data_IF_818465460025
#
_entry.id   IF_818465460025
#
_cell.length_a   1.000
_cell.length_b   1.000
_cell.length_c   1.000
_cell.angle_alpha   90.00
_cell.angle_beta   90.00
_cell.angle_gamma   90.00
#
_symmetry.space_group_name_H-M   'P 1'
#
loop_
_entity.id
_entity.type
_entity.pdbx_description
1 polymer ?
#
# COMPACT_ATOMS: atom_id res chain seq x y z
N UNK A 1 55.80 -16.01 1.87
CA UNK A 1 54.33 -14.80 2.62
C UNK A 1 53.66 -14.87 1.50
N UNK A 2 52.64 -15.87 2.23
CA UNK A 2 51.08 -16.06 1.08
C UNK A 2 50.52 -14.48 0.98
N UNK A 3 50.32 -13.52 -0.07
CA UNK A 3 49.81 -12.84 -0.93
C UNK A 3 48.40 -13.07 -0.87
N UNK A 4 48.05 -14.58 -1.16
CA UNK A 4 46.35 -14.69 -1.18
C UNK A 4 45.89 -14.14 -0.36
N UNK A 5 46.28 -15.05 1.40
CA UNK A 5 45.22 -14.43 2.11
C UNK A 5 45.49 -12.68 2.65
N UNK A 6 46.18 -12.14 2.46
CA UNK A 6 45.56 -10.50 2.15
C UNK A 6 44.62 -10.46 0.91
N UNK A 7 44.61 -10.75 -0.07
CA UNK A 7 43.99 -10.60 -1.18
C UNK A 7 41.94 -11.34 -0.74
N UNK A 8 42.26 -12.41 -0.14
CA UNK A 8 41.14 -13.25 0.32
C UNK A 8 40.47 -12.17 1.23
N UNK A 9 41.36 -11.42 3.00
CA UNK A 9 40.61 -10.72 3.42
C UNK A 9 40.27 -9.51 3.42
N UNK A 10 40.70 -8.59 1.82
CA UNK A 10 40.43 -7.41 1.81
C UNK A 10 39.19 -7.63 0.83
N UNK A 11 38.92 -8.40 -0.19
CA UNK A 11 37.98 -8.82 -0.58
C UNK A 11 36.59 -9.52 0.47
N UNK A 12 36.50 -9.97 1.28
CA UNK A 12 35.63 -10.47 2.45
C UNK A 12 34.99 -9.09 3.18
N UNK A 13 36.27 -8.39 3.02
CA UNK A 13 35.28 -6.89 3.67
C UNK A 13 34.91 -6.11 2.41
N UNK A 14 35.36 -5.83 1.65
CA UNK A 14 34.34 -5.26 0.40
C UNK A 14 33.32 -5.86 0.02
N UNK A 15 32.83 -7.38 0.67
CA UNK A 15 31.66 -8.18 0.52
C UNK A 15 30.82 -7.31 1.60
N UNK A 16 31.25 -7.78 2.62
CA UNK A 16 30.33 -6.86 4.04
C UNK A 16 29.76 -5.51 3.64
N UNK A 17 30.91 -4.46 3.10
CA UNK A 17 30.47 -3.12 2.73
C UNK A 17 29.59 -3.18 1.93
N UNK A 18 29.16 -3.85 0.85
CA UNK A 18 28.26 -3.90 -0.03
C UNK A 18 27.10 -4.85 0.42
N UNK A 19 27.15 -5.17 1.03
CA UNK A 19 25.77 -6.11 1.65
C UNK A 19 25.69 -5.08 3.01
N UNK A 20 26.24 -4.12 3.59
CA UNK A 20 25.92 -3.39 4.33
C UNK A 20 25.06 -2.48 3.39
N UNK A 21 25.48 -1.64 2.64
CA UNK A 21 25.10 -0.79 1.41
C UNK A 21 23.91 -1.20 1.24
N UNK A 22 23.69 -2.23 0.88
CA UNK A 22 22.86 -3.07 0.24
C UNK A 22 21.26 -3.22 0.79
N UNK A 23 21.49 -3.39 2.17
CA UNK A 23 21.09 -2.74 3.19
C UNK A 23 20.06 -2.03 3.81
N UNK A 24 21.47 -0.95 3.99
CA UNK A 24 21.00 0.48 3.90
C UNK A 24 20.10 1.13 2.97
N UNK A 25 20.03 0.67 1.39
CA UNK A 25 19.51 1.70 0.25
C UNK A 25 18.22 0.24 0.13
N UNK A 26 17.96 -1.12 0.80
CA UNK A 26 16.37 -1.59 1.25
C UNK A 26 15.93 -0.74 2.24
N UNK A 27 16.67 -0.32 3.50
CA UNK A 27 15.83 0.43 4.70
C UNK A 27 15.24 1.75 3.94
N UNK A 28 16.14 2.22 3.30
CA UNK A 28 15.78 3.92 2.56
C UNK A 28 14.85 3.46 1.72
N UNK A 29 14.96 2.80 0.85
CA UNK A 29 13.47 2.20 0.56
C UNK A 29 12.40 2.07 1.17
N UNK A 30 12.45 0.94 2.38
CA UNK A 30 11.12 0.56 2.79
C UNK A 30 10.45 1.89 3.62
N UNK A 31 11.28 2.77 4.15
CA UNK A 31 11.24 4.10 4.45
C UNK A 31 10.30 5.26 3.84
N UNK A 32 10.88 4.89 2.87
CA UNK A 32 10.37 5.83 1.26
C UNK A 32 9.14 5.45 0.92
N UNK A 33 8.52 3.97 0.74
CA UNK A 33 7.53 3.46 0.50
C UNK A 33 6.54 3.40 1.53
N UNK A 34 6.81 3.32 2.70
CA UNK A 34 6.09 3.32 4.24
C UNK A 34 5.76 4.64 4.16
N UNK A 35 6.02 6.02 3.78
CA UNK A 35 5.78 7.37 4.34
C UNK A 35 4.12 7.51 4.26
N UNK A 36 3.59 7.13 5.07
CA UNK A 36 2.15 7.65 5.70
C UNK A 36 1.24 8.82 4.65
N UNK A 37 2.13 10.05 4.91
CA UNK A 37 1.91 11.20 4.50
C UNK A 37 1.63 10.79 2.85
N UNK A 38 2.92 9.98 2.03
CA UNK A 38 2.70 10.20 0.85
C UNK A 38 1.85 8.79 0.35
N UNK A 39 1.70 8.25 0.70
CA UNK A 39 0.44 7.16 0.58
C UNK A 39 -0.88 8.36 1.17
N UNK A 40 -1.05 8.40 2.06
CA UNK A 40 -2.50 9.38 1.86
C UNK A 40 -2.52 9.71 0.81
N UNK A 41 -1.73 10.91 0.48
CA UNK A 41 -1.48 11.84 -0.79
C UNK A 41 -1.90 11.02 -2.46
N UNK A 42 -1.36 9.79 -2.55
CA UNK A 42 -1.63 8.59 -3.42
C UNK A 42 -3.00 8.82 -3.69
N UNK A 43 -3.21 7.88 -2.38
CA UNK A 43 -4.55 7.58 -2.43
C UNK A 43 -5.95 8.44 -2.48
N UNK A 44 -5.63 9.63 -1.66
CA UNK A 44 -6.30 10.96 -2.39
C UNK A 44 -6.62 11.21 -3.95
N UNK A 45 -5.01 10.97 -4.62
CA UNK A 45 -5.49 11.73 -5.98
C UNK A 45 -5.83 10.59 -6.64
N UNK A 46 -5.49 9.29 -6.43
CA UNK A 46 -6.55 8.43 -6.55
C UNK A 46 -8.17 8.13 -6.68
N UNK A 47 -8.55 8.66 -5.44
CA UNK A 47 -10.04 8.54 -5.41
C UNK A 47 -10.43 9.87 -6.17
N UNK A 48 -9.48 11.03 -6.35
CA UNK A 48 -10.03 12.51 -7.33
C UNK A 48 -10.33 12.11 -8.50
N UNK A 49 -8.96 11.32 -9.15
CA UNK A 49 -8.51 11.37 -10.50
C UNK A 49 -8.55 10.14 -11.40
N UNK A 50 -8.60 8.69 -10.71
CA UNK A 50 -8.82 7.37 -11.08
C UNK A 50 -10.36 7.19 -11.97
N UNK A 51 -10.00 7.32 -13.17
CA UNK A 51 -11.24 7.64 -14.27
C UNK A 51 -12.14 6.35 -13.48
N UNK A 52 -11.63 4.72 -13.29
CA UNK A 52 -12.08 3.98 -12.68
C UNK A 52 -13.27 3.78 -11.85
N UNK A 53 -12.39 4.50 -10.66
CA UNK A 53 -13.43 4.92 -9.31
C UNK A 53 -14.58 6.40 -9.76
N UNK A 54 -14.17 6.97 -10.62
CA UNK A 54 -15.22 8.07 -10.83
C UNK A 54 -16.38 7.12 -11.72
N UNK A 55 -16.45 6.57 -12.47
CA UNK A 55 -17.17 5.69 -13.62
C UNK A 55 -17.94 4.67 -12.82
N UNK A 56 -17.30 4.57 -11.57
CA UNK A 56 -18.21 3.72 -10.79
C UNK A 56 -18.98 4.47 -9.65
N UNK A 57 -18.82 5.26 -9.57
CA UNK A 57 -19.52 6.54 -8.72
C UNK A 57 -19.13 6.63 -7.22
N UNK A 58 -17.57 6.17 -7.16
CA UNK A 58 -17.09 6.04 -6.17
C UNK A 58 -16.86 7.59 -5.47
N UNK A 59 -16.94 7.51 -4.02
CA UNK A 59 -17.21 9.35 -3.94
C UNK A 59 -15.48 9.44 -2.86
N UNK A 60 -14.70 10.65 -3.65
CA UNK A 60 -13.59 10.90 -3.52
C UNK A 60 -13.53 11.25 -2.17
N UNK A 61 -14.82 11.42 -0.80
CA UNK A 61 -15.08 11.68 0.26
C UNK A 61 -14.20 10.38 0.98
N UNK A 62 -14.79 8.84 0.48
CA UNK A 62 -14.48 8.09 1.17
C UNK A 62 -12.62 7.33 0.72
N UNK A 63 -11.98 8.37 0.32
CA UNK A 63 -10.74 8.09 0.56
C UNK A 63 -10.09 7.83 1.99
N UNK A 64 -10.67 8.46 2.95
CA UNK A 64 -9.96 8.77 4.21
C UNK A 64 -10.12 6.57 4.61
N UNK A 65 -11.46 5.93 4.22
CA UNK A 65 -11.78 4.69 4.77
C UNK A 65 -10.85 3.90 4.26
N UNK A 66 -10.15 3.99 2.84
CA UNK A 66 -9.26 3.23 2.60
C UNK A 66 -7.93 3.53 3.10
N UNK A 67 -7.52 4.93 3.28
CA UNK A 67 -6.23 5.04 4.16
C UNK A 67 -6.09 3.98 5.61
N UNK A 68 -6.98 4.45 6.17
CA UNK A 68 -7.36 3.99 7.65
C UNK A 68 -7.28 1.98 7.27
N UNK A 69 -8.10 1.92 6.24
CA UNK A 69 -8.00 0.44 6.15
C UNK A 69 -6.66 0.01 5.60
N UNK A 70 -5.59 0.58 4.83
CA UNK A 70 -4.39 0.30 4.17
C UNK A 70 -3.51 0.19 5.58
N UNK A 71 -3.31 1.24 6.02
CA UNK A 71 -2.88 1.69 7.17
C UNK A 71 -2.83 0.67 8.69
N UNK A 72 -3.75 0.06 8.46
CA UNK A 72 -4.18 -0.84 9.66
C UNK A 72 -4.12 -2.19 9.38
N UNK A 73 -4.37 -2.48 8.10
CA UNK A 73 -4.17 -4.04 7.30
C UNK A 73 -5.71 -4.42 8.00
N UNK A 74 -6.27 -4.50 8.71
CA UNK A 74 -7.68 -5.11 9.05
C UNK A 74 -8.31 -4.04 9.60
N UNK A 75 -10.07 -3.67 9.16
CA UNK A 75 -10.70 -2.94 10.38
C UNK A 75 -12.27 -3.62 10.42
N UNK A 76 -13.02 -2.83 11.49
CA UNK A 76 -14.14 -3.32 11.47
C UNK A 76 -14.84 -3.15 10.57
N UNK A 77 -16.22 -4.04 10.06
CA UNK A 77 -16.87 -3.13 8.82
C UNK A 77 -17.44 -2.09 8.91
N UNK A 78 -18.15 -1.72 10.39
CA UNK A 78 -18.96 -0.70 10.85
C UNK A 78 -17.75 0.67 10.88
N UNK A 79 -16.20 0.26 10.89
CA UNK A 79 -15.32 1.76 11.02
C UNK A 79 -15.45 2.04 9.90
N UNK A 80 -14.76 1.19 8.92
CA UNK A 80 -14.61 1.61 7.39
C UNK A 80 -15.98 2.55 6.72
N UNK A 81 -17.16 2.19 7.18
CA UNK A 81 -18.34 2.92 6.87
C UNK A 81 -17.80 4.33 7.56
N UNK A 82 -18.04 4.57 8.89
CA UNK A 82 -17.34 5.87 9.65
C UNK A 82 -16.49 6.75 8.82
N UNK A 83 -15.45 6.01 8.61
CA UNK A 83 -14.18 6.86 7.81
C UNK A 83 -14.82 7.36 6.75
N UNK A 84 -15.83 6.92 5.99
CA UNK A 84 -16.61 7.39 4.21
C UNK A 84 -17.21 8.92 4.99
N UNK A 85 -17.20 9.52 5.81
CA UNK A 85 -18.00 10.85 6.51
C UNK A 85 -19.45 10.66 5.88
N UNK A 86 -20.03 9.83 5.51
CA UNK A 86 -21.57 9.08 4.56
C UNK A 86 -22.42 9.18 5.75
N UNK A 87 -23.62 9.32 5.80
CA UNK A 87 -24.84 8.62 6.18
C UNK A 87 -25.15 7.44 6.39
N UNK A 88 -25.55 6.28 7.17
CA UNK A 88 -25.73 5.03 7.67
C UNK A 88 -25.92 4.69 5.96
N UNK A 89 -26.94 4.75 5.44
CA UNK A 89 -27.35 3.96 3.89
C UNK A 89 -26.54 4.16 2.69
N UNK A 90 -26.04 5.76 2.42
CA UNK A 90 -24.97 6.00 1.32
C UNK A 90 -23.42 5.12 1.90
N UNK A 91 -23.27 5.06 3.19
CA UNK A 91 -22.22 4.09 3.78
C UNK A 91 -22.33 2.49 3.40
N UNK A 92 -23.09 2.32 3.68
CA UNK A 92 -23.23 0.89 2.73
C UNK A 92 -23.31 0.63 1.64
N UNK A 93 -24.44 1.46 0.64
CA UNK A 93 -23.80 1.14 -0.43
C UNK A 93 -22.36 1.73 -1.45
N UNK A 94 -21.76 2.76 -0.47
CA UNK A 94 -20.46 3.14 -1.19
C UNK A 94 -19.22 1.80 -0.46
N UNK A 95 -19.66 0.90 0.70
CA UNK A 95 -18.86 0.15 0.98
C UNK A 95 -19.23 -1.61 -0.09
N UNK A 96 -20.32 -1.38 -0.94
CA UNK A 96 -20.58 -2.55 -1.75
C UNK A 96 -20.17 -2.14 -2.45
N UNK A 97 -20.15 -1.17 -2.80
CA UNK A 97 -18.79 -1.22 -4.55
C UNK A 97 -17.59 -0.90 -4.24
N UNK A 98 -16.99 -0.40 -3.32
CA UNK A 98 -15.39 -0.41 -2.53
C UNK A 98 -15.46 -2.35 -2.73
N UNK A 99 -15.99 -3.17 -1.83
CA UNK A 99 -15.75 -4.72 -2.22
C UNK A 99 -16.14 -4.49 -4.05
N UNK A 100 -16.72 -4.44 -4.23
CA UNK A 100 -16.63 -5.03 -5.70
C UNK A 100 -16.05 -4.51 -6.60
N UNK A 101 -15.32 -3.30 -6.47
CA UNK A 101 -13.91 -2.96 -7.26
C UNK A 101 -12.64 -3.87 -6.76
N UNK A 102 -13.11 -4.30 -5.97
CA UNK A 102 -11.46 -5.03 -4.91
C UNK A 102 -10.71 -4.04 -3.90
N UNK A 103 -11.07 -3.22 -4.09
CA UNK A 103 -10.37 -2.34 -2.72
C UNK A 103 -11.10 -2.67 -1.76
N UNK A 104 -11.56 -2.98 -0.86
CA UNK A 104 -12.05 -3.66 -0.25
C UNK A 104 -12.51 -5.26 -0.44
N UNK A 105 -11.87 -6.47 0.47
CA UNK A 105 -12.03 -7.99 0.81
C UNK A 105 -12.79 -8.12 1.78
N UNK A 106 -13.14 -8.77 1.73
CA UNK A 106 -14.30 -9.53 2.73
C UNK A 106 -14.08 -11.23 2.94
N UNK A 107 -14.01 -11.34 3.97
CA UNK A 107 -13.83 -13.51 3.70
C UNK A 107 -14.62 -13.87 3.17
N UNK A 108 -16.18 -13.48 3.72
CA UNK A 108 -17.45 -13.71 3.34
C UNK A 108 -18.27 -12.35 3.56
N UNK A 109 -19.59 -12.65 3.20
CA UNK A 109 -20.93 -11.53 2.48
C UNK A 109 -20.79 -10.76 4.16
N UNK A 110 -20.80 -11.97 5.16
CA UNK A 110 -21.39 -11.30 6.63
C UNK A 110 -19.89 -10.96 7.49
N UNK A 111 -18.87 -10.82 7.34
CA UNK A 111 -17.64 -11.13 7.91
C UNK A 111 -17.68 -9.29 8.75
N UNK A 112 -17.57 -9.82 10.07
CA UNK A 112 -17.32 -8.76 10.52
C UNK A 112 -16.00 -7.05 10.18
N UNK A 113 -14.87 -8.34 9.96
CA UNK A 113 -13.47 -7.88 9.52
C UNK A 113 -13.50 -7.53 8.26
N UNK A 114 -12.55 -6.40 7.67
CA UNK A 114 -12.71 -6.42 5.93
C UNK A 114 -11.18 -5.76 5.82
N UNK A 115 -10.44 -6.18 4.78
CA UNK A 115 -9.01 -6.13 4.47
C UNK A 115 -8.52 -5.48 3.75
N UNK A 116 -7.58 -4.53 3.47
CA UNK A 116 -7.55 -3.87 1.66
C UNK A 116 -7.24 -5.07 0.64
N UNK A 117 -7.96 -5.03 -0.13
CA UNK A 117 -7.83 -5.87 -1.49
C UNK A 117 -6.93 -5.77 -2.63
N UNK A 118 -6.38 -4.07 -2.72
CA UNK A 118 -5.20 -4.06 -3.32
C UNK A 118 -5.04 -4.10 -5.14
N UNK A 119 -5.85 -4.12 -5.79
CA UNK A 119 -6.22 -4.65 -7.00
C UNK A 119 -4.92 -3.72 -7.83
N UNK A 120 -4.18 -4.62 -8.80
CA UNK A 120 -3.05 -4.30 -9.50
C UNK A 120 -3.23 -2.71 -9.80
N UNK A 121 -4.16 -2.43 -10.62
CA UNK A 121 -4.22 -1.08 -10.94
C UNK A 121 -4.42 0.06 -9.99
N UNK A 122 -4.69 -0.36 -8.99
CA UNK A 122 -4.72 1.13 -7.86
C UNK A 122 -3.71 1.13 -7.08
N UNK A 123 -3.16 -0.71 -7.02
CA UNK A 123 -1.83 -0.55 -6.10
C UNK A 123 -0.78 0.54 -7.03
N UNK A 124 -0.70 0.30 -8.37
CA UNK A 124 -0.17 1.02 -9.18
C UNK A 124 0.03 2.23 -9.19
N UNK A 125 -1.22 2.78 -8.50
CA UNK A 125 -1.44 4.46 -8.34
C UNK A 125 -1.14 4.73 -7.23
N UNK A 126 -0.73 3.86 -6.47
CA UNK A 126 -0.69 3.63 -4.57
C UNK A 126 0.73 3.80 -4.18
N UNK A 127 1.45 2.74 -5.06
CA UNK A 127 2.90 2.48 -4.52
C UNK A 127 4.05 2.17 -6.21
N UNK A 128 4.17 3.84 -6.19
CA UNK A 128 4.90 4.00 -7.18
C UNK A 128 5.85 3.01 -8.42
N UNK A 129 6.36 2.19 -7.18
CA UNK A 129 7.58 1.31 -7.40
C UNK A 129 7.40 0.03 -7.14
N UNK A 130 6.08 -0.77 -7.18
CA UNK A 130 5.53 -2.35 -6.41
C UNK A 130 5.92 -3.14 -7.85
N UNK A 131 6.13 -2.80 -9.05
CA UNK A 131 7.14 -3.46 -10.30
C UNK A 131 8.66 -2.66 -10.87
N UNK A 132 9.77 -2.11 -9.85
CA UNK A 132 10.74 -2.01 -10.00
C UNK A 132 11.65 -2.95 -10.19
N UNK A 133 11.38 -4.08 -11.40
CA UNK A 133 12.30 -4.69 -12.10
C UNK A 133 13.97 -3.97 -11.71
N UNK A 134 14.75 -5.03 -10.65
CA UNK A 134 16.27 -4.70 -10.33
C UNK A 134 16.48 -4.99 -11.79
N UNK A 135 16.85 -3.61 -12.52
CA UNK A 135 17.65 -4.08 -13.67
C UNK A 135 19.34 -4.08 -13.55
#
# INVERSE_FOLDING_TARGET
MDGRGQLSQRRYFEFIEFMLQVCHDQVDYMIAAVDPSRLRERVIRAFRYNERLLQQGIRPESAPAIIALITQGSLPRNEIKTFTGLTPRPAIDELSRLVKLGLVESRTPKSRIVTPGLPAWFAQDVFPDLHRRFQ
#
